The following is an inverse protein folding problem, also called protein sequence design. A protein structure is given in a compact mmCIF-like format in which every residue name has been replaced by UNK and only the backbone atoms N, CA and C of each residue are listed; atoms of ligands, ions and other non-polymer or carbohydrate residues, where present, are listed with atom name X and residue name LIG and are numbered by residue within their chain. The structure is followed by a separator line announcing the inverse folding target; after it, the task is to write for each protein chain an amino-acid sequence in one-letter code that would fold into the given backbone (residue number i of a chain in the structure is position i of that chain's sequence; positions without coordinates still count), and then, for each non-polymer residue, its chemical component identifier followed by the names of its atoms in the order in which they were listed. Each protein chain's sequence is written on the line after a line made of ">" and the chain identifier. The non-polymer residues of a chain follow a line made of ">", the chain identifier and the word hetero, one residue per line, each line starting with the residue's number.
data_IF_434497700129
#
_entry.id   IF_434497700129
#
_cell.length_a   1.000
_cell.length_b   1.000
_cell.length_c   1.000
_cell.angle_alpha   90.00
_cell.angle_beta   90.00
_cell.angle_gamma   90.00
#
_symmetry.space_group_name_H-M   'P 1'
#
loop_
_entity.id
_entity.type
_entity.pdbx_description
1 polymer ?
#
# COMPACT_ATOMS: atom_id res chain seq x y z
N UNK A 1 16.56 -27.70 3.93
CA UNK A 1 16.48 -26.67 3.75
C UNK A 1 14.57 -26.33 3.44
N UNK A 2 14.23 -25.28 3.88
CA UNK A 2 12.69 -25.29 3.87
C UNK A 2 12.83 -24.39 2.34
N UNK A 3 11.57 -24.97 1.96
CA UNK A 3 11.52 -24.56 0.39
C UNK A 3 11.00 -23.22 -0.37
N UNK A 4 11.53 -22.09 -0.80
CA UNK A 4 10.68 -20.35 -1.12
C UNK A 4 9.27 -20.93 -1.76
N UNK A 5 8.45 -20.68 -1.08
CA UNK A 5 7.21 -20.94 -2.10
C UNK A 5 6.63 -19.37 -2.06
N UNK A 6 5.10 -19.24 -2.82
CA UNK A 6 4.79 -17.89 -2.98
C UNK A 6 3.88 -17.60 -1.99
N UNK A 7 3.64 -16.09 -1.47
CA UNK A 7 2.84 -16.32 -0.66
C UNK A 7 1.25 -16.34 -1.12
N UNK A 8 0.46 -16.81 -0.67
CA UNK A 8 -0.79 -16.97 -0.65
C UNK A 8 -2.01 -16.19 -0.16
N UNK A 9 -2.86 -15.64 -1.07
CA UNK A 9 -4.00 -14.53 -0.50
C UNK A 9 -5.36 -14.58 -0.32
N UNK A 10 -6.07 -14.41 0.08
CA UNK A 10 -7.52 -14.41 -0.05
C UNK A 10 -8.04 -14.04 -1.32
N UNK A 11 -9.00 -14.37 -1.65
CA UNK A 11 -9.80 -14.23 -2.95
C UNK A 11 -10.75 -12.51 -3.00
N UNK A 12 -10.18 -12.33 -2.06
CA UNK A 12 -10.97 -10.96 -2.07
C UNK A 12 -10.47 -9.42 -2.89
N UNK A 13 -11.06 -9.00 -3.33
CA UNK A 13 -10.80 -7.63 -4.23
C UNK A 13 -11.41 -6.26 -3.88
N UNK A 14 -10.50 -5.34 -3.56
CA UNK A 14 -10.85 -4.06 -3.85
C UNK A 14 -10.10 -3.14 -4.37
N UNK A 15 -10.82 -2.17 -4.58
CA UNK A 15 -10.14 -1.54 -6.10
C UNK A 15 -10.20 0.21 -5.18
N UNK A 16 -8.79 1.00 -5.24
CA UNK A 16 -8.54 1.76 -4.54
C UNK A 16 -9.42 3.33 -4.78
N UNK A 17 -10.02 3.14 -6.15
CA UNK A 17 -10.88 4.30 -6.51
C UNK A 17 -12.19 4.34 -5.62
N UNK A 18 -12.27 3.06 -4.79
CA UNK A 18 -13.79 2.81 -4.48
C UNK A 18 -13.86 3.39 -3.00
N UNK A 19 -12.30 3.89 -2.63
CA UNK A 19 -12.20 4.76 -1.08
C UNK A 19 -11.16 6.13 -1.54
N UNK A 20 -12.16 6.36 -2.45
CA UNK A 20 -11.83 8.42 -3.30
C UNK A 20 -10.71 8.75 -3.59
N UNK A 21 -9.62 7.53 -3.95
CA UNK A 21 -8.43 8.27 -4.31
C UNK A 21 -8.80 8.46 -5.45
N UNK A 22 -7.71 9.52 -6.12
CA UNK A 22 -7.82 10.44 -7.43
C UNK A 22 -6.74 10.26 -7.99
N UNK A 23 -6.55 9.68 -9.13
CA UNK A 23 -5.44 9.12 -9.69
C UNK A 23 -4.47 10.52 -10.84
N UNK A 24 -4.51 11.93 -10.14
CA UNK A 24 -4.15 12.96 -10.56
C UNK A 24 -3.06 13.17 -10.84
N UNK A 25 -2.22 12.65 -9.47
CA UNK A 25 -0.81 13.05 -9.29
C UNK A 25 -0.67 13.34 -8.06
N UNK A 26 -1.56 14.72 -7.98
CA UNK A 26 -1.83 15.91 -7.04
C UNK A 26 -2.72 15.22 -5.40
N UNK A 27 -3.60 14.61 -5.89
CA UNK A 27 -4.37 14.44 -4.67
C UNK A 27 -3.87 13.32 -3.64
N UNK A 28 -3.51 13.41 -2.91
CA UNK A 28 -3.45 12.75 -1.37
C UNK A 28 -4.18 11.84 -1.08
N UNK A 29 -3.57 10.87 -1.49
CA UNK A 29 -4.04 9.18 -1.38
C UNK A 29 -4.06 8.31 -0.21
N UNK A 30 -3.08 9.00 0.76
CA UNK A 30 -2.78 8.10 2.01
C UNK A 30 -4.09 7.25 2.81
N UNK A 31 -5.09 7.75 3.05
CA UNK A 31 -6.52 8.08 3.39
C UNK A 31 -6.82 6.71 2.88
N UNK A 32 -7.07 7.30 1.40
CA UNK A 32 -7.86 5.37 0.61
C UNK A 32 -6.74 3.93 0.70
N UNK A 33 -5.37 4.64 0.40
CA UNK A 33 -4.83 3.09 0.77
C UNK A 33 -4.86 3.08 2.08
N UNK A 34 -4.73 3.52 3.22
CA UNK A 34 -5.22 3.04 4.08
C UNK A 34 -6.72 2.15 4.54
N UNK A 35 -7.65 2.90 4.04
CA UNK A 35 -9.00 2.14 3.91
C UNK A 35 -9.42 1.16 3.41
N UNK A 36 -8.51 0.76 1.86
CA UNK A 36 -8.55 0.03 1.19
C UNK A 36 -7.83 -1.56 1.98
N UNK A 37 -6.82 -1.01 2.82
CA UNK A 37 -6.00 -2.08 3.19
C UNK A 37 -6.97 -2.56 4.15
N UNK A 38 -7.52 -1.86 5.13
CA UNK A 38 -8.37 -1.89 6.40
C UNK A 38 -9.21 -2.90 5.65
N UNK A 39 -9.83 -2.53 4.65
CA UNK A 39 -11.40 -2.97 4.14
C UNK A 39 -11.07 -4.67 3.75
N UNK A 40 -9.67 -4.83 3.48
CA UNK A 40 -9.34 -6.03 2.93
C UNK A 40 -9.12 -6.90 3.90
N UNK A 41 -8.06 -6.52 5.34
CA UNK A 41 -7.34 -7.08 6.48
C UNK A 41 -9.03 -7.53 7.37
N UNK A 42 -9.63 -7.10 7.39
CA UNK A 42 -11.49 -7.37 7.59
C UNK A 42 -11.83 -8.53 7.27
N UNK A 43 -11.36 -8.73 6.18
CA UNK A 43 -11.86 -9.53 4.81
C UNK A 43 -10.55 -10.79 5.20
N UNK A 44 -10.20 -10.75 6.10
CA UNK A 44 -8.45 -11.77 5.97
C UNK A 44 -7.42 -11.68 5.37
N UNK A 45 -7.28 -10.55 4.31
CA UNK A 45 -6.06 -10.17 3.17
C UNK A 45 -7.09 -10.48 1.96
N UNK A 46 -6.34 -10.08 1.12
CA UNK A 46 -6.65 -9.75 -0.52
C UNK A 46 -5.80 -9.03 -1.22
N UNK A 47 -6.33 -8.43 -2.45
CA UNK A 47 -6.01 -7.90 -3.48
C UNK A 47 -6.15 -6.03 -3.49
N UNK A 48 -5.57 -5.50 -3.13
CA UNK A 48 -5.58 -4.09 -3.69
C UNK A 48 -5.56 -4.28 -4.83
N UNK A 49 -6.26 -3.65 -6.00
CA UNK A 49 -6.24 -3.22 -7.28
C UNK A 49 -5.96 -1.46 -6.93
N UNK A 50 -4.98 -0.95 -7.74
CA UNK A 50 -4.14 -0.11 -8.03
C UNK A 50 -4.45 0.40 -9.51
N UNK A 51 -5.83 1.21 -9.91
CA UNK A 51 -5.88 1.31 -11.63
C UNK A 51 -4.69 2.16 -11.98
N UNK A 52 -4.61 2.20 -13.20
CA UNK A 52 -4.04 3.65 -14.29
C UNK A 52 -4.42 4.57 -13.41
N UNK A 53 -3.12 5.63 -13.63
CA UNK A 53 -2.98 6.72 -12.50
C UNK A 53 -1.56 7.01 -12.11
N UNK A 54 -1.40 8.42 -11.74
CA UNK A 54 -0.65 8.53 -11.07
C UNK A 54 -1.35 8.88 -9.55
N UNK A 55 -1.07 8.16 -8.44
CA UNK A 55 -1.40 8.07 -7.55
C UNK A 55 -0.24 8.61 -6.14
N UNK A 56 -0.78 10.13 -5.82
CA UNK A 56 0.08 11.06 -4.96
C UNK A 56 -0.34 10.43 -2.87
N UNK A 57 0.56 9.90 -2.83
CA UNK A 57 0.28 9.56 -1.22
C UNK A 57 1.82 9.32 -0.45
N UNK A 58 1.73 9.69 0.89
CA UNK A 58 2.42 9.79 2.00
C UNK A 58 2.81 7.83 1.99
N UNK A 59 3.23 7.49 3.13
CA UNK A 59 3.21 6.28 3.51
C UNK A 59 2.73 4.92 2.97
N UNK A 60 2.68 4.20 2.49
CA UNK A 60 1.73 2.87 2.11
C UNK A 60 2.13 1.77 3.38
N UNK A 61 1.54 1.41 4.58
CA UNK A 61 1.60 0.70 5.62
C UNK A 61 0.78 -0.32 5.49
N UNK A 62 1.67 -1.87 4.92
CA UNK A 62 1.30 -2.53 4.34
C UNK A 62 0.79 -3.96 5.35
N UNK A 63 -0.55 -4.57 5.29
CA UNK A 63 -0.71 -5.81 6.95
C UNK A 63 -0.49 -6.92 6.14
N UNK A 64 -0.70 -7.85 7.39
CA UNK A 64 -0.84 -9.42 6.57
C UNK A 64 -1.72 -9.95 5.41
N UNK A 65 -1.41 -10.96 4.69
CA UNK A 65 -2.09 -11.24 3.39
C UNK A 65 -2.62 -10.16 2.61
N UNK A 66 -1.88 -9.04 2.40
CA UNK A 66 -2.33 -7.70 1.75
C UNK A 66 -1.61 -8.17 0.37
N UNK A 67 -1.87 -8.09 -1.23
CA UNK A 67 -1.41 -8.66 -2.52
C UNK A 67 -1.88 -6.40 -3.06
N UNK A 68 -0.82 -5.69 -3.05
CA UNK A 68 -0.83 -4.40 -3.34
C UNK A 68 -0.20 -4.71 -4.94
N UNK A 69 -0.95 -4.70 -5.38
CA UNK A 69 -1.74 -4.61 -6.88
C UNK A 69 -1.69 -3.28 -8.57
N UNK A 70 -0.23 -3.21 -9.01
CA UNK A 70 -0.36 -1.85 -9.73
C UNK A 70 -1.20 -2.58 -11.20
N UNK A 71 -1.98 -2.35 -11.40
CA UNK A 71 -2.14 -2.49 -13.04
C UNK A 71 -1.57 -1.78 -13.50
N UNK A 72 -1.20 -2.14 -15.37
CA UNK A 72 -0.56 -1.57 -16.08
C UNK A 72 -1.07 0.18 -16.06
N UNK A 73 0.06 0.97 -16.36
CA UNK A 73 0.34 2.03 -16.49
C UNK A 73 -0.59 2.86 -15.15
N UNK A 74 -0.38 2.75 -13.95
CA UNK A 74 -0.12 2.84 -12.63
C UNK A 74 1.09 3.18 -12.06
N UNK A 75 1.27 4.54 -11.41
CA UNK A 75 2.20 5.21 -11.05
C UNK A 75 1.67 5.26 -9.06
N UNK A 76 2.98 4.63 -8.46
CA UNK A 76 2.47 5.31 -6.80
C UNK A 76 3.62 6.67 -7.07
N UNK A 77 2.89 7.91 -6.44
CA UNK A 77 3.71 8.52 -6.61
C UNK A 77 3.88 9.26 -4.58
N UNK A 78 5.23 8.74 -4.20
CA UNK A 78 5.55 9.24 -3.03
C UNK A 78 5.71 10.51 -2.72
N UNK A 79 4.88 11.24 -1.83
CA UNK A 79 5.55 12.56 -1.21
C UNK A 79 6.61 12.66 -0.05
N UNK A 80 7.31 13.94 -0.94
CA UNK A 80 8.59 14.07 -0.38
C UNK A 80 9.00 15.10 0.77
N UNK A 81 7.57 15.18 1.55
CA UNK A 81 6.73 16.21 2.95
C UNK A 81 7.04 14.88 3.80
N UNK A 82 8.38 15.18 4.15
CA UNK A 82 9.23 14.42 5.67
C UNK A 82 8.19 14.07 6.60
N UNK A 83 7.02 15.45 7.10
CA UNK A 83 6.05 15.27 8.18
C UNK A 83 5.05 14.19 7.87
N UNK A 84 4.80 13.97 6.81
CA UNK A 84 3.78 12.31 6.22
C UNK A 84 4.52 11.35 7.28
N UNK A 85 5.82 11.36 7.08
CA UNK A 85 6.52 9.83 7.77
C UNK A 85 6.78 9.99 9.37
N UNK A 86 5.93 9.69 10.22
CA UNK A 86 6.34 9.05 11.03
C UNK A 86 7.37 8.32 11.44
N UNK A 87 8.22 8.64 12.85
CA UNK A 87 8.96 7.52 12.91
C UNK A 87 8.74 6.28 13.47
N UNK A 88 9.36 5.38 12.46
CA UNK A 88 9.10 3.41 12.50
C UNK A 88 10.16 3.06 13.24
N UNK A 89 10.27 1.79 13.92
CA UNK A 89 11.16 0.76 14.34
C UNK A 89 11.59 0.47 12.75
N UNK A 90 12.96 0.78 12.47
CA UNK A 90 13.87 0.50 11.02
C UNK A 90 14.99 0.63 11.41
N UNK A 91 15.79 0.27 10.28
CA UNK A 91 17.26 0.20 10.50
C UNK A 91 17.97 0.98 9.60
N UNK A 92 19.47 1.74 9.67
CA UNK A 92 20.29 2.39 9.31
C UNK A 92 21.07 1.81 9.44
N UNK A 93 21.96 1.50 8.30
CA UNK A 93 23.26 1.16 7.93
C UNK A 93 23.65 -0.42 8.79
N UNK A 94 22.33 -1.19 8.95
CA UNK A 94 22.41 -2.06 9.57
C UNK A 94 22.67 -2.23 11.20
N UNK A 95 22.50 -1.09 11.52
CA UNK A 95 22.07 -1.20 13.41
C UNK A 95 20.42 -0.32 13.16
N UNK A 96 19.82 -0.95 14.34
CA UNK A 96 18.20 -0.65 14.55
C UNK A 96 18.19 0.55 15.22
N UNK A 97 17.56 1.60 14.55
CA UNK A 97 17.14 2.78 14.85
C UNK A 97 16.46 2.52 16.31
N UNK A 98 16.95 2.42 17.01
CA UNK A 98 16.44 2.65 18.33
C UNK A 98 16.35 4.20 19.16
#
# INVERSE_FOLDING_TARGET
>A
MEKVTRPQFPANEVNLKDFGAIGDGSSLCTTAFAKAIDALTQKGGGKLIVPQGVWFTGPIVLKNNINLHLEKGAVILFSPDDALYPFIETSFEGLDTR
#
